data_IF_762069335496
#
_entry.id   IF_762069335496
#
_cell.length_a   1.000
_cell.length_b   1.000
_cell.length_c   1.000
_cell.angle_alpha   90.00
_cell.angle_beta   90.00
_cell.angle_gamma   90.00
#
_symmetry.space_group_name_H-M   'P 1'
#
loop_
_entity.id
_entity.type
_entity.pdbx_description
1 polymer ?
#
# COMPACT_ATOMS: atom_id res chain seq x y z
N UNK A 1 -2.99 0.99 -8.96
CA UNK A 1 -2.21 0.39 -10.35
C UNK A 1 -3.25 -1.14 -10.20
N UNK A 2 -3.16 -1.81 -11.54
CA UNK A 2 -3.96 -3.30 -11.89
C UNK A 2 -3.14 -3.92 -12.61
N UNK A 3 -2.81 -5.25 -12.21
CA UNK A 3 -1.81 -6.12 -12.65
C UNK A 3 -2.71 -6.85 -13.56
N UNK A 4 -2.36 -6.89 -14.81
CA UNK A 4 -2.45 -8.31 -15.65
C UNK A 4 -1.76 -9.74 -15.55
N UNK A 5 -2.52 -11.10 -15.12
CA UNK A 5 -1.90 -12.39 -14.65
C UNK A 5 -2.30 -12.90 -16.08
N UNK A 6 -1.25 -13.27 -16.49
CA UNK A 6 -1.23 -14.20 -17.75
C UNK A 6 -1.97 -15.68 -17.37
N UNK A 7 -3.04 -16.39 -18.35
CA UNK A 7 -3.57 -17.03 -17.94
C UNK A 7 -2.90 -18.19 -17.79
N UNK A 8 -1.53 -18.60 -17.62
CA UNK A 8 -1.04 -19.79 -17.27
C UNK A 8 -0.34 -19.68 -16.10
N UNK A 9 0.10 -18.87 -15.30
CA UNK A 9 0.27 -18.10 -14.33
C UNK A 9 -0.79 -17.84 -13.38
N UNK A 10 -1.88 -17.93 -13.48
CA UNK A 10 -3.28 -17.30 -12.96
C UNK A 10 -3.25 -18.12 -11.53
N UNK A 11 -3.46 -19.59 -11.77
CA UNK A 11 -3.87 -20.24 -10.30
C UNK A 11 -2.46 -20.70 -9.41
N UNK A 12 -1.11 -19.67 -10.27
CA UNK A 12 -0.17 -19.92 -9.28
C UNK A 12 0.34 -18.61 -8.34
N UNK A 13 0.36 -17.61 -8.62
CA UNK A 13 0.28 -16.30 -8.75
C UNK A 13 -1.39 -16.39 -7.48
N UNK A 14 -2.50 -16.38 -8.02
CA UNK A 14 -3.63 -16.85 -6.94
C UNK A 14 -3.24 -17.27 -5.93
N UNK A 15 -2.77 -18.31 -5.97
CA UNK A 15 -2.72 -19.27 -4.74
C UNK A 15 -1.33 -18.52 -3.36
N UNK A 16 -0.81 -18.20 -4.21
CA UNK A 16 0.75 -17.17 -3.77
C UNK A 16 0.02 -15.77 -3.02
N UNK A 17 -0.73 -15.48 -3.61
CA UNK A 17 -1.55 -13.60 -3.03
C UNK A 17 -2.76 -14.48 -1.53
N UNK A 18 -3.09 -15.72 -2.40
CA UNK A 18 -4.32 -16.11 -1.23
C UNK A 18 -3.26 -16.95 0.45
N UNK A 19 -1.98 -17.18 0.17
CA UNK A 19 -1.32 -17.22 1.17
C UNK A 19 -0.32 -16.26 2.22
N UNK A 20 -0.59 -15.28 1.22
CA UNK A 20 0.33 -13.69 1.35
C UNK A 20 -1.05 -13.07 2.43
N UNK A 21 -2.00 -12.89 1.90
CA UNK A 21 -3.14 -12.35 1.93
C UNK A 21 -3.80 -13.04 3.24
N UNK A 22 -3.56 -14.35 4.06
CA UNK A 22 -4.71 -15.47 4.89
C UNK A 22 -4.60 -14.81 5.98
N UNK A 23 -4.14 -13.39 6.11
CA UNK A 23 -4.67 -12.60 7.88
C UNK A 23 -6.22 -12.35 7.17
N UNK A 24 -6.86 -12.27 7.05
CA UNK A 24 -8.76 -12.71 6.58
C UNK A 24 -8.58 -11.32 6.02
N UNK A 25 -8.17 -11.43 4.89
CA UNK A 25 -8.33 -10.79 3.37
C UNK A 25 -9.66 -11.41 2.50
N UNK A 26 -10.57 -10.40 1.88
CA UNK A 26 -11.20 -11.61 1.34
C UNK A 26 -11.31 -11.00 -0.03
N UNK A 27 -11.71 -11.90 -1.49
CA UNK A 27 -11.38 -11.33 -2.81
C UNK A 27 -12.91 -10.43 -3.57
N UNK A 28 -12.73 -9.21 -3.89
CA UNK A 28 -13.76 -8.76 -4.62
C UNK A 28 -13.35 -8.23 -5.82
N UNK A 29 -14.45 -8.36 -6.45
CA UNK A 29 -14.87 -7.67 -7.98
C UNK A 29 -14.76 -6.49 -7.68
N UNK A 30 -13.67 -5.74 -8.82
CA UNK A 30 -14.70 -4.30 -8.41
C UNK A 30 -14.04 -3.41 -9.83
N UNK A 31 -14.68 -2.51 -10.21
CA UNK A 31 -14.24 -1.78 -11.40
C UNK A 31 -13.38 -0.65 -11.09
N UNK A 32 -12.42 -1.01 -11.63
CA UNK A 32 -10.95 -0.37 -11.97
C UNK A 32 -11.20 0.59 -13.17
N UNK A 33 -10.75 1.87 -13.06
CA UNK A 33 -10.68 3.08 -14.11
C UNK A 33 -9.30 3.20 -14.12
N UNK A 34 -8.86 2.81 -15.23
CA UNK A 34 -7.12 3.51 -15.89
C UNK A 34 -7.03 4.67 -16.18
N UNK A 35 -5.72 5.20 -15.30
CA UNK A 35 -5.44 6.43 -15.12
C UNK A 35 -3.53 6.19 -15.45
N UNK A 36 -3.25 7.03 -15.70
CA UNK A 36 -3.38 7.95 -16.96
C UNK A 36 -4.79 7.75 -17.89
N UNK A 37 -5.13 8.65 -18.27
CA UNK A 37 -5.82 8.65 -20.02
C UNK A 37 -4.41 8.11 -20.79
N UNK A 38 -4.45 6.83 -21.50
CA UNK A 38 -3.43 6.83 -22.27
C UNK A 38 -3.88 6.73 -23.91
N UNK A 39 -3.15 6.84 -24.87
CA UNK A 39 -3.26 6.54 -26.32
C UNK A 39 -2.80 5.11 -26.55
N UNK A 40 -2.12 4.16 -25.78
CA UNK A 40 -0.95 3.22 -25.35
C UNK A 40 -1.89 2.04 -25.08
N UNK A 41 -3.04 2.20 -23.90
CA UNK A 41 -3.65 1.22 -23.38
C UNK A 41 -5.19 1.68 -23.53
N UNK A 42 -6.19 0.77 -23.22
CA UNK A 42 -7.31 0.74 -22.94
C UNK A 42 -7.90 1.55 -21.75
N UNK A 43 -8.28 2.67 -22.66
CA UNK A 43 -9.08 3.38 -21.02
C UNK A 43 -10.25 3.11 -20.24
N UNK A 44 -10.83 1.86 -21.24
CA UNK A 44 -12.30 1.47 -20.20
C UNK A 44 -12.38 0.95 -19.14
N UNK A 45 -12.87 1.14 -18.24
CA UNK A 45 -13.23 0.96 -16.77
C UNK A 45 -13.13 -1.53 -17.33
N UNK A 46 -12.21 -1.78 -16.53
CA UNK A 46 -11.87 -3.19 -16.24
C UNK A 46 -12.75 -4.11 -14.74
N UNK A 47 -13.34 -4.56 -14.54
CA UNK A 47 -13.31 -5.87 -13.75
C UNK A 47 -12.53 -6.30 -13.06
N UNK A 48 -11.98 -6.07 -12.26
CA UNK A 48 -10.32 -6.74 -11.21
C UNK A 48 -10.67 -7.13 -9.98
N UNK A 49 -9.93 -8.14 -10.07
CA UNK A 49 -9.92 -8.45 -8.11
C UNK A 49 -9.36 -7.71 -7.43
N UNK A 50 -9.83 -7.48 -6.29
CA UNK A 50 -9.30 -6.60 -4.96
C UNK A 50 -9.07 -7.96 -3.69
N UNK A 51 -8.12 -7.51 -3.18
CA UNK A 51 -8.23 -8.03 -1.76
C UNK A 51 -8.51 -7.12 -0.48
N UNK A 52 -9.48 -7.37 0.13
CA UNK A 52 -9.88 -6.56 1.04
C UNK A 52 -10.10 -6.72 2.66
N UNK A 53 -9.88 -5.89 3.57
CA UNK A 53 -9.85 -6.85 4.50
C UNK A 53 -11.16 -6.11 5.24
N UNK A 54 -12.36 -6.96 5.95
CA UNK A 54 -13.88 -6.04 6.11
C UNK A 54 -12.78 -5.50 7.65
N UNK A 55 -14.40 -5.16 8.17
CA UNK A 55 -14.39 -4.56 9.33
C UNK A 55 -14.32 -5.93 10.60
N UNK A 56 -14.50 -7.07 10.11
CA UNK A 56 -14.72 -8.16 11.03
C UNK A 56 -13.43 -9.07 10.81
N UNK A 57 -12.74 -8.29 10.41
CA UNK A 57 -11.09 -9.05 10.29
C UNK A 57 -10.50 -8.80 11.68
N UNK A 58 -9.90 -9.62 12.44
CA UNK A 58 -9.48 -9.76 13.37
C UNK A 58 -8.30 -8.74 13.27
N UNK A 59 -7.88 -8.22 12.29
CA UNK A 59 -6.66 -7.20 12.59
C UNK A 59 -6.74 -5.70 12.04
N UNK A 60 -8.35 -5.51 12.19
CA UNK A 60 -9.18 -4.39 12.29
C UNK A 60 -8.96 -3.85 13.44
N UNK A 61 -8.08 -2.82 13.11
CA UNK A 61 -7.65 -1.96 14.33
C UNK A 61 -9.01 -0.52 14.84
N UNK A 62 -10.10 -0.55 13.63
CA UNK A 62 -11.23 0.46 14.37
C UNK A 62 -11.25 1.70 13.22
N UNK A 63 -11.90 2.05 12.72
CA UNK A 63 -12.62 3.41 12.01
C UNK A 63 -12.71 4.77 11.76
N UNK A 64 -12.76 4.82 12.66
CA UNK A 64 -12.49 6.04 12.95
C UNK A 64 -11.39 6.81 14.53
N UNK A 65 -9.98 6.29 14.02
CA UNK A 65 -8.90 6.65 15.05
C UNK A 65 -8.29 7.78 14.47
N UNK A 66 -7.95 9.06 15.59
CA UNK A 66 -7.36 10.00 14.73
C UNK A 66 -6.28 9.71 14.20
N UNK A 67 -5.95 10.34 13.49
CA UNK A 67 -4.51 10.76 12.65
C UNK A 67 -3.33 10.80 13.36
N UNK A 68 -3.56 11.20 14.77
CA UNK A 68 -2.42 11.54 15.83
C UNK A 68 -2.20 10.02 16.51
N UNK A 69 -3.10 9.39 16.63
CA UNK A 69 -3.39 7.77 17.26
C UNK A 69 -3.01 7.01 16.33
N UNK A 70 -2.99 6.92 14.65
CA UNK A 70 -2.48 6.07 13.96
C UNK A 70 -0.99 6.27 13.70
N UNK A 71 -0.92 7.89 13.52
CA UNK A 71 0.71 8.42 13.41
C UNK A 71 1.44 7.59 14.60
N UNK A 72 1.27 7.68 15.96
CA UNK A 72 1.95 6.94 17.03
C UNK A 72 2.11 5.55 16.63
N UNK A 73 0.74 5.05 16.42
CA UNK A 73 1.46 3.70 16.37
C UNK A 73 2.35 3.06 15.36
N UNK A 74 2.28 4.08 13.96
CA UNK A 74 3.28 3.79 13.18
C UNK A 74 4.62 3.65 12.95
N UNK A 75 4.87 4.99 14.05
CA UNK A 75 6.12 5.36 14.99
C UNK A 75 6.82 4.52 15.37
N UNK A 76 5.91 3.56 16.22
CA UNK A 76 6.41 2.32 16.88
C UNK A 76 6.70 1.07 16.00
N UNK A 77 5.80 0.76 15.39
CA UNK A 77 5.91 -0.27 14.54
C UNK A 77 6.65 -1.01 13.58
N UNK A 78 7.69 -1.70 13.73
CA UNK A 78 8.74 -2.70 12.70
C UNK A 78 8.26 -4.02 13.02
N UNK A 79 8.87 -4.39 11.32
CA UNK A 79 8.31 -5.55 11.45
C UNK A 79 9.55 -6.33 10.31
N UNK A 80 9.16 -7.78 9.72
CA UNK A 80 10.67 -8.40 9.01
C UNK A 80 10.67 -7.55 7.79
N UNK A 81 9.87 -6.66 7.36
CA UNK A 81 9.94 -5.61 6.26
C UNK A 81 10.62 -4.35 6.51
N UNK A 82 10.71 -3.65 7.60
CA UNK A 82 11.80 -2.78 8.12
C UNK A 82 10.54 -2.22 8.86
N UNK A 83 10.63 -1.06 9.31
CA UNK A 83 9.86 -0.04 9.76
C UNK A 83 8.83 0.05 9.28
N UNK A 84 7.56 0.82 9.98
CA UNK A 84 6.48 1.09 9.26
C UNK A 84 6.34 2.58 9.07
N UNK A 85 6.23 3.67 9.54
CA UNK A 85 7.04 4.68 8.55
C UNK A 85 7.80 4.60 7.90
N UNK A 86 8.57 4.03 7.13
CA UNK A 86 9.26 4.03 5.66
C UNK A 86 8.05 3.42 4.32
N UNK A 87 6.89 2.50 5.38
CA UNK A 87 6.17 2.33 4.61
C UNK A 87 5.22 3.47 3.99
N UNK A 88 4.78 4.12 4.72
CA UNK A 88 3.78 5.19 4.59
C UNK A 88 4.54 6.45 3.84
N UNK A 89 5.91 6.43 3.49
CA UNK A 89 6.47 7.46 3.33
C UNK A 89 6.42 6.82 1.64
N UNK A 90 7.51 5.85 1.45
CA UNK A 90 6.93 5.31 -0.15
C UNK A 90 6.11 5.03 -0.75
N UNK A 91 4.61 5.02 0.03
CA UNK A 91 3.52 5.36 -0.22
C UNK A 91 3.09 6.73 -0.68
N UNK A 92 3.38 7.53 0.22
CA UNK A 92 3.23 9.21 -0.06
C UNK A 92 3.96 9.34 -1.63
N UNK A 93 5.29 8.82 -1.26
CA UNK A 93 5.99 8.77 -2.77
C UNK A 93 5.56 8.26 -4.38
N UNK A 94 5.16 6.83 -3.75
CA UNK A 94 4.54 6.19 -5.06
C UNK A 94 3.01 7.10 -5.56
N UNK A 95 2.28 7.84 -4.73
CA UNK A 95 1.28 8.13 -4.97
C UNK A 95 1.75 9.75 -5.52
N UNK A 96 2.56 10.76 -5.27
CA UNK A 96 3.27 11.62 -5.90
C UNK A 96 3.86 11.07 -7.36
N UNK A 97 3.88 10.33 -7.44
CA UNK A 97 5.02 9.74 -8.31
C UNK A 97 3.92 9.55 -9.97
N UNK A 98 2.79 8.66 -9.45
CA UNK A 98 2.14 7.88 -10.29
C UNK A 98 0.67 8.39 -10.53
N UNK A 99 0.40 8.91 -9.78
CA UNK A 99 -1.02 10.06 -9.38
C UNK A 99 -0.72 11.38 -9.17
N UNK A 100 -0.01 12.27 -10.27
CA UNK A 100 0.56 13.26 -9.71
C UNK A 100 -0.49 14.76 -9.31
N UNK A 101 -1.73 14.56 -9.95
CA UNK A 101 -2.94 14.82 -9.73
C UNK A 101 -4.11 14.76 -8.61
N UNK A 102 -3.81 13.38 -7.97
CA UNK A 102 -4.86 12.95 -7.22
C UNK A 102 -4.20 12.90 -5.65
N UNK A 103 -4.92 13.64 -4.81
CA UNK A 103 -4.48 14.04 -3.25
C UNK A 103 -5.43 13.01 -2.55
N UNK A 104 -4.86 12.69 -1.62
CA UNK A 104 -5.36 11.26 -0.61
C UNK A 104 -5.06 12.19 0.64
N UNK A 105 -5.90 12.94 0.96
CA UNK A 105 -5.57 14.02 2.24
C UNK A 105 -5.35 13.16 3.15
N UNK A 106 -5.97 12.02 3.55
CA UNK A 106 -5.30 11.23 4.45
C UNK A 106 -4.03 10.69 5.02
N UNK A 107 -3.65 10.33 3.74
CA UNK A 107 -2.17 9.65 3.79
C UNK A 107 -1.14 10.97 3.94
N UNK A 108 -1.47 11.92 2.82
CA UNK A 108 -0.69 12.99 3.26
C UNK A 108 -0.78 14.14 4.34
N UNK A 109 -1.69 13.79 5.07
CA UNK A 109 -2.18 14.83 6.31
C UNK A 109 -1.23 13.67 7.39
N UNK A 110 -1.14 12.43 7.11
CA UNK A 110 -0.55 11.29 8.03
C UNK A 110 0.86 11.04 7.70
N UNK A 111 1.52 11.17 6.64
CA UNK A 111 2.56 11.55 6.23
C UNK A 111 3.37 12.51 6.64
N UNK A 112 2.65 13.61 6.72
CA UNK A 112 3.14 15.36 7.29
C UNK A 112 3.12 15.14 9.12
N UNK A 113 2.16 14.43 9.77
CA UNK A 113 2.48 14.26 11.09
C UNK A 113 3.75 13.34 11.26
N UNK A 114 4.15 12.34 10.61
CA UNK A 114 5.16 11.35 10.92
C UNK A 114 6.29 12.40 10.58
N UNK A 115 6.26 13.50 9.56
CA UNK A 115 7.56 13.87 9.58
C UNK A 115 8.10 14.93 10.55
N UNK A 116 6.71 15.38 11.25
CA UNK A 116 6.72 15.92 12.18
C UNK A 116 7.83 15.57 13.80
N UNK A 117 7.83 14.48 13.75
CA UNK A 117 8.25 13.47 15.18
C UNK A 117 9.59 12.82 14.17
N UNK A 118 9.57 12.33 13.52
CA UNK A 118 10.47 11.24 12.41
C UNK A 118 11.22 11.69 10.99
N UNK A 119 11.36 13.15 11.28
CA UNK A 119 12.10 13.67 9.71
C UNK A 119 13.12 12.50 8.79
N UNK A 120 14.04 12.05 9.53
CA UNK A 120 14.95 10.85 8.87
C UNK A 120 14.96 9.49 8.30
N UNK A 121 13.50 9.06 9.14
CA UNK A 121 13.05 7.85 8.44
C UNK A 121 13.09 7.15 7.28
N UNK A 122 13.51 8.18 5.99
CA UNK A 122 13.47 8.40 4.81
C UNK A 122 15.15 7.30 4.28
N UNK A 123 16.14 7.82 5.25
CA UNK A 123 17.49 7.68 5.20
C UNK A 123 17.94 6.55 5.48
N UNK A 124 17.54 5.76 6.27
CA UNK A 124 17.69 4.76 6.15
C UNK A 124 18.23 3.55 5.64
N UNK A 125 18.91 3.44 4.68
CA UNK A 125 18.96 2.74 3.53
C UNK A 125 20.56 1.47 4.97
N UNK A 126 20.09 0.26 5.19
CA UNK A 126 21.39 -0.76 5.34
C UNK A 126 22.58 -0.71 4.28
N UNK A 127 24.08 -0.03 4.94
CA UNK A 127 25.15 -0.19 4.35
C UNK A 127 25.07 -2.30 4.37
N UNK A 128 24.78 -2.71 3.40
CA UNK A 128 25.22 -3.95 3.01
C UNK A 128 26.80 -3.63 2.99
N UNK A 129 27.11 -4.14 3.89
CA UNK A 129 28.75 -4.68 4.46
C UNK A 129 29.11 -5.45 3.88
N UNK A 130 29.75 -5.31 2.64
CA UNK A 130 30.28 -5.68 1.50
C UNK A 130 31.71 -6.46 2.31
N UNK A 131 31.36 -7.82 2.50
CA UNK A 131 32.04 -8.54 3.20
C UNK A 131 33.05 -9.16 2.08
N UNK A 132 34.69 -8.88 2.54
CA UNK A 132 35.40 -9.05 1.75
C UNK A 132 36.37 -10.76 1.10
#
# INVERSE_FOLDING_TARGET
>A
MGYKIAESNKTDVLNHLDHREKNGYERHKVVFYPYPVSETQSNEPKSILLYLATKENPSFAGENDSLEKIANQILGAAGESGRNVEYVFKLADAMRQLYPGEDDDHLFELERILKTHDPNACDSRPQLMKEG
#
